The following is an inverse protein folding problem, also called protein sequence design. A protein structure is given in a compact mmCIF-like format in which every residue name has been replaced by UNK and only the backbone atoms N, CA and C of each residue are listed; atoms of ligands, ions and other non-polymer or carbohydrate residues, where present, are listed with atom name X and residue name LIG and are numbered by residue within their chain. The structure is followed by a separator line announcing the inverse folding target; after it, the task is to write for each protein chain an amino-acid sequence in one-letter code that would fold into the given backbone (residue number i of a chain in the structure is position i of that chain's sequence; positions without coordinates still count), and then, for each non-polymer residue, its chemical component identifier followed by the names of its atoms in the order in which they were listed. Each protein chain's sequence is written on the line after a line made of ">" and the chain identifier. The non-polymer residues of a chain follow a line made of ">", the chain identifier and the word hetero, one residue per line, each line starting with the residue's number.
data_IF_585298594392
#
_entry.id   IF_585298594392
#
_cell.length_a   1.000
_cell.length_b   1.000
_cell.length_c   1.000
_cell.angle_alpha   90.00
_cell.angle_beta   90.00
_cell.angle_gamma   90.00
#
_symmetry.space_group_name_H-M   'P 1'
#
loop_
_entity.id
_entity.type
_entity.pdbx_description
1 polymer ?
#
# COMPACT_ATOMS: atom_id res chain seq x y z
N UNK A 1 -35.43 8.98 6.36
CA UNK A 1 -35.27 7.70 7.27
C UNK A 1 -34.52 6.97 6.52
N UNK A 2 -33.34 6.85 6.86
CA UNK A 2 -32.27 5.75 5.83
C UNK A 2 -32.98 4.47 6.20
N UNK A 3 -33.32 3.40 5.33
CA UNK A 3 -33.55 2.26 5.62
C UNK A 3 -32.54 1.71 6.79
N UNK A 4 -32.29 1.26 7.65
CA UNK A 4 -31.45 0.63 8.01
C UNK A 4 -31.62 -1.28 7.69
N UNK A 5 -32.63 -1.72 7.46
CA UNK A 5 -32.66 -3.00 7.56
C UNK A 5 -32.21 -3.25 6.13
N UNK A 6 -31.93 -2.47 4.94
CA UNK A 6 -31.30 -2.55 3.48
C UNK A 6 -29.84 -2.48 3.58
N UNK A 7 -29.69 -1.57 4.55
CA UNK A 7 -27.93 -1.55 4.80
C UNK A 7 -27.54 -2.70 5.69
N UNK A 8 -28.07 -3.40 6.82
CA UNK A 8 -27.48 -4.39 7.09
C UNK A 8 -27.57 -5.53 6.37
N UNK A 9 -28.33 -5.66 5.50
CA UNK A 9 -28.40 -6.52 4.33
C UNK A 9 -27.35 -6.67 3.43
N UNK A 10 -27.28 -5.35 2.87
CA UNK A 10 -26.39 -5.53 1.50
C UNK A 10 -24.66 -5.26 2.50
N UNK A 11 -25.10 -4.77 3.39
CA UNK A 11 -23.28 -5.04 4.55
C UNK A 11 -22.92 -5.97 4.94
N UNK A 12 -24.16 -6.96 5.05
CA UNK A 12 -24.33 -8.36 5.32
C UNK A 12 -23.78 -9.29 4.39
N UNK A 13 -23.95 -9.10 2.64
CA UNK A 13 -23.90 -9.71 2.02
C UNK A 13 -22.31 -9.41 1.38
N UNK A 14 -22.10 -7.92 1.51
CA UNK A 14 -20.76 -7.84 1.41
C UNK A 14 -19.70 -8.57 2.05
N UNK A 15 -19.56 -8.51 3.15
CA UNK A 15 -18.83 -9.08 4.25
C UNK A 15 -18.85 -10.74 3.83
N UNK A 16 -19.31 -11.20 3.41
CA UNK A 16 -19.92 -12.90 2.61
C UNK A 16 -19.31 -13.06 1.96
N UNK A 17 -19.62 -12.48 0.98
CA UNK A 17 -18.99 -11.98 -0.24
C UNK A 17 -17.30 -12.01 -0.42
N UNK A 18 -17.44 -11.49 -0.03
CA UNK A 18 -15.91 -10.96 0.35
C UNK A 18 -14.95 -12.34 1.38
N UNK A 19 -15.44 -12.82 2.01
CA UNK A 19 -14.97 -14.05 2.95
C UNK A 19 -15.22 -15.51 2.42
N UNK A 20 -16.09 -15.53 1.05
CA UNK A 20 -16.18 -16.82 0.29
C UNK A 20 -15.32 -16.58 -0.57
N UNK A 21 -14.89 -15.31 -1.34
CA UNK A 21 -14.09 -14.86 -2.33
C UNK A 21 -12.93 -15.18 -1.75
N UNK A 22 -12.20 -14.96 -0.21
CA UNK A 22 -11.19 -14.78 0.32
C UNK A 22 -10.65 -16.61 -0.02
N UNK A 23 -11.85 -17.16 0.39
CA UNK A 23 -11.52 -18.21 0.86
C UNK A 23 -11.52 -19.16 -0.15
N UNK A 24 -12.22 -18.78 -1.40
CA UNK A 24 -11.73 -19.01 -2.97
C UNK A 24 -10.32 -18.67 -2.94
N UNK A 25 -9.76 -17.35 -2.85
CA UNK A 25 -8.49 -16.96 -2.80
C UNK A 25 -7.36 -17.88 -2.22
N UNK A 26 -7.60 -18.32 -1.07
CA UNK A 26 -6.41 -19.26 0.28
C UNK A 26 -6.59 -20.56 -0.51
N UNK A 27 -7.61 -21.32 -0.84
CA UNK A 27 -7.72 -22.69 -2.02
C UNK A 27 -6.55 -22.94 -3.34
N UNK A 28 -6.77 -21.96 -3.94
CA UNK A 28 -5.84 -21.47 -5.35
C UNK A 28 -4.45 -21.29 -5.14
N UNK A 29 -4.13 -21.01 -3.28
CA UNK A 29 -2.72 -20.29 -3.03
C UNK A 29 -2.82 -18.45 -3.76
N UNK A 30 -3.54 -18.24 -3.61
CA UNK A 30 -3.69 -16.86 -4.33
C UNK A 30 -3.61 -15.74 -3.36
N UNK A 31 -3.02 -14.55 -3.54
CA UNK A 31 -3.54 -13.49 -2.65
C UNK A 31 -5.29 -12.91 -2.56
N UNK A 32 -5.93 -12.54 -1.55
CA UNK A 32 -7.39 -12.28 -2.11
C UNK A 32 -7.31 -10.75 -2.56
N UNK A 33 -6.77 -9.88 -2.42
CA UNK A 33 -6.65 -8.42 -3.52
C UNK A 33 -7.13 -8.49 -4.50
N UNK A 34 -6.83 -9.18 -5.51
CA UNK A 34 -7.60 -8.91 -7.16
C UNK A 34 -9.08 -9.32 -6.93
N UNK A 35 -8.68 -10.49 -6.31
CA UNK A 35 -10.64 -11.17 -6.41
C UNK A 35 -12.05 -10.04 -5.58
N UNK A 36 -11.28 -9.19 -4.52
CA UNK A 36 -11.49 -8.23 -3.71
C UNK A 36 -11.84 -7.18 -4.54
N UNK A 37 -10.66 -6.64 -5.47
CA UNK A 37 -11.01 -5.72 -6.58
C UNK A 37 -11.94 -5.79 -7.74
N UNK A 38 -11.84 -7.48 -8.08
CA UNK A 38 -12.73 -7.72 -8.92
C UNK A 38 -13.95 -7.77 -8.22
N UNK A 39 -14.52 -8.25 -7.71
CA UNK A 39 -15.81 -8.27 -6.54
C UNK A 39 -16.58 -6.37 -6.35
N UNK A 40 -15.41 -5.88 -6.27
CA UNK A 40 -15.71 -4.03 -6.36
C UNK A 40 -16.17 -3.76 -7.27
N UNK A 41 -15.19 -3.72 -8.45
CA UNK A 41 -15.69 -3.79 -10.28
C UNK A 41 -17.05 -4.38 -10.49
N UNK A 42 -17.47 -5.67 -10.37
CA UNK A 42 -18.84 -6.04 -10.33
C UNK A 42 -20.34 -5.65 -9.30
N UNK A 43 -19.84 -5.21 -8.36
CA UNK A 43 -20.61 -4.21 -7.72
C UNK A 43 -21.07 -2.64 -7.26
N UNK A 44 -19.81 -2.30 -8.33
CA UNK A 44 -20.10 -0.40 -8.48
C UNK A 44 -20.70 -0.16 -9.91
N UNK A 45 -20.21 1.11 -9.89
CA UNK A 45 -21.31 1.66 -11.37
C UNK A 45 -20.84 1.42 -12.39
N UNK A 46 -21.72 0.54 -13.46
CA UNK A 46 -21.89 -0.36 -14.49
C UNK A 46 -21.42 -1.73 -14.53
N UNK A 47 -21.51 -2.14 -12.93
CA UNK A 47 -20.85 -3.68 -12.95
C UNK A 47 -22.55 -4.66 -13.16
N UNK A 48 -22.42 -5.51 -12.52
CA UNK A 48 -23.42 -6.59 -12.25
C UNK A 48 -24.61 -6.25 -11.47
N UNK A 49 -24.24 -5.96 -10.28
CA UNK A 49 -24.94 -5.55 -9.71
C UNK A 49 -24.90 -4.67 -8.61
N UNK A 50 -25.46 -3.10 -8.92
CA UNK A 50 -25.32 -1.85 -7.80
C UNK A 50 -25.40 -1.79 -7.12
N UNK A 51 -24.71 -1.94 -5.60
CA UNK A 51 -24.42 -1.52 -4.37
C UNK A 51 -25.11 0.01 -4.17
N UNK A 52 -26.59 0.28 -3.60
CA UNK A 52 -27.04 1.89 -3.56
C UNK A 52 -27.14 2.43 -2.11
N UNK A 53 -27.55 1.29 -1.13
CA UNK A 53 -27.64 1.81 0.27
C UNK A 53 -26.44 1.75 1.33
N UNK A 54 -25.35 1.45 0.69
CA UNK A 54 -24.01 0.97 1.36
C UNK A 54 -22.96 1.63 1.04
N UNK A 55 -23.15 2.14 -0.07
CA UNK A 55 -21.69 2.90 -0.49
C UNK A 55 -20.87 3.89 -0.02
N UNK A 56 -21.80 4.96 0.78
CA UNK A 56 -20.98 5.91 1.84
C UNK A 56 -20.51 4.90 2.74
N UNK A 57 -21.22 3.85 3.69
CA UNK A 57 -20.45 3.16 4.42
C UNK A 57 -19.19 2.42 4.17
N UNK A 58 -19.60 1.86 2.86
CA UNK A 58 -18.34 0.92 2.18
C UNK A 58 -17.23 1.92 2.15
N UNK A 59 -17.37 3.83 1.99
CA UNK A 59 -16.03 4.31 1.71
C UNK A 59 -15.56 5.17 2.98
N UNK A 60 -16.37 5.23 3.75
CA UNK A 60 -15.53 5.43 5.68
C UNK A 60 -14.97 3.99 5.76
N UNK A 61 -15.37 2.77 5.41
CA UNK A 61 -14.61 1.73 5.78
C UNK A 61 -13.27 1.50 5.20
N UNK A 62 -13.47 1.93 3.86
CA UNK A 62 -12.28 1.80 3.07
C UNK A 62 -11.13 2.77 3.74
N UNK A 63 -11.04 3.85 4.28
CA UNK A 63 -10.72 4.78 4.89
C UNK A 63 -9.91 4.42 6.18
N UNK A 64 -11.10 3.60 7.17
CA UNK A 64 -10.28 2.93 8.30
C UNK A 64 -9.31 1.94 7.88
N UNK A 65 -9.64 1.36 6.49
CA UNK A 65 -8.96 0.30 6.03
C UNK A 65 -7.51 0.80 5.84
N UNK A 66 -7.30 1.71 4.93
CA UNK A 66 -6.12 2.52 4.71
C UNK A 66 -5.20 2.72 5.81
N UNK A 67 -6.32 3.65 7.02
CA UNK A 67 -5.46 4.13 8.30
C UNK A 67 -4.51 2.59 9.01
N UNK A 68 -5.75 1.07 8.94
CA UNK A 68 -5.31 0.43 10.12
C UNK A 68 -4.33 -0.23 8.63
N UNK A 69 -4.60 -0.40 7.61
CA UNK A 69 -3.56 -0.76 6.71
C UNK A 69 -1.57 0.09 7.02
N UNK A 70 -2.05 1.10 6.98
CA UNK A 70 -0.76 2.02 7.30
C UNK A 70 -0.31 1.73 8.56
N UNK A 71 -1.24 2.21 9.87
CA UNK A 71 -0.20 1.78 11.11
C UNK A 71 -0.14 0.36 11.06
N UNK A 72 -0.48 -1.01 11.04
CA UNK A 72 0.50 -1.69 11.10
C UNK A 72 0.97 -2.19 10.03
N UNK A 73 1.59 -1.58 9.49
CA UNK A 73 2.96 -1.34 8.79
C UNK A 73 4.15 -0.57 9.42
N UNK A 74 3.77 0.71 10.06
CA UNK A 74 4.32 1.41 10.62
C UNK A 74 4.80 0.53 11.69
N UNK A 75 3.68 -0.56 12.25
CA UNK A 75 4.16 -1.17 13.95
C UNK A 75 5.38 -2.36 13.64
N UNK A 76 5.46 -2.42 12.15
CA UNK A 76 6.42 -3.38 11.54
C UNK A 76 7.99 -3.21 11.77
N UNK A 77 8.25 -1.64 11.84
CA UNK A 77 9.55 -1.28 11.84
C UNK A 77 9.99 -0.61 13.10
N UNK A 78 10.77 -0.91 13.67
CA UNK A 78 11.41 0.11 14.63
C UNK A 78 12.27 1.31 14.26
N UNK A 79 12.76 2.42 15.17
CA UNK A 79 13.28 3.04 14.39
C UNK A 79 14.37 3.04 14.36
N UNK A 80 15.05 1.99 15.13
CA UNK A 80 16.00 1.91 14.67
C UNK A 80 16.62 0.85 13.59
N UNK A 81 15.88 -0.24 13.51
CA UNK A 81 15.77 -0.90 12.28
C UNK A 81 15.75 -0.07 11.13
N UNK A 82 14.85 0.91 11.35
CA UNK A 82 14.62 1.79 9.62
C UNK A 82 15.85 2.40 9.37
N UNK A 83 16.47 3.05 10.56
CA UNK A 83 18.04 3.45 10.30
C UNK A 83 19.25 2.63 9.75
N UNK A 84 19.17 1.34 10.36
CA UNK A 84 19.84 0.33 10.03
C UNK A 84 19.67 0.22 8.47
N UNK A 85 18.69 -0.25 8.00
CA UNK A 85 18.19 -0.60 6.87
C UNK A 85 18.47 0.49 5.93
N UNK A 86 18.22 1.70 6.03
CA UNK A 86 18.61 2.96 4.88
C UNK A 86 19.62 2.34 4.80
N UNK A 87 21.10 2.62 5.67
CA UNK A 87 22.45 2.91 5.56
C UNK A 87 23.20 1.47 4.53
N UNK A 88 22.25 0.27 4.93
CA UNK A 88 22.51 -0.68 4.05
C UNK A 88 22.32 -0.75 2.90
N UNK A 89 20.83 -0.49 2.60
CA UNK A 89 19.97 -0.90 1.40
C UNK A 89 20.02 0.19 0.24
N UNK A 90 20.47 1.77 1.17
CA UNK A 90 20.33 2.74 0.39
C UNK A 90 21.00 2.99 -1.22
N UNK A 91 22.11 2.20 -1.50
CA UNK A 91 22.26 2.11 -3.28
C UNK A 91 21.14 1.13 -4.06
N UNK A 92 20.63 0.75 -3.32
CA UNK A 92 19.75 -0.47 -4.11
C UNK A 92 18.29 0.01 -3.75
N UNK A 93 17.91 0.76 -2.48
CA UNK A 93 16.79 1.57 -3.04
C UNK A 93 16.67 1.99 -4.22
N UNK A 94 17.69 3.39 -3.91
CA UNK A 94 18.21 4.53 -5.35
C UNK A 94 17.75 3.78 -7.25
N UNK A 95 18.74 2.74 -6.96
CA UNK A 95 18.48 1.83 -8.21
C UNK A 95 17.10 1.66 -8.34
N UNK A 96 16.25 0.77 -7.12
CA UNK A 96 14.79 0.45 -7.10
C UNK A 96 13.89 2.09 -7.68
N UNK A 97 13.99 3.33 -7.31
CA UNK A 97 13.60 4.40 -7.20
C UNK A 97 13.98 4.65 -8.77
N UNK A 98 14.56 4.61 -9.30
CA UNK A 98 14.90 5.04 -10.60
C UNK A 98 14.45 3.94 -11.46
N UNK A 99 15.04 2.80 -11.42
CA UNK A 99 14.65 1.47 -12.35
C UNK A 99 12.86 1.76 -12.45
N UNK A 100 12.24 1.51 -11.66
CA UNK A 100 10.55 1.23 -11.01
C UNK A 100 9.79 2.58 -11.19
N UNK A 101 10.21 4.51 -10.86
CA UNK A 101 9.43 4.79 -11.08
C UNK A 101 9.33 5.21 -12.47
N UNK A 102 10.27 5.73 -13.35
CA UNK A 102 10.86 5.90 -14.54
C UNK A 102 10.00 5.51 -15.41
N UNK A 103 9.83 4.26 -15.31
CA UNK A 103 8.35 3.62 -16.53
C UNK A 103 7.22 4.65 -16.23
N UNK A 104 6.86 4.72 -15.22
CA UNK A 104 5.22 4.76 -14.61
C UNK A 104 5.25 6.45 -15.23
N UNK A 105 6.31 7.65 -14.74
CA UNK A 105 6.93 8.56 -15.07
C UNK A 105 6.45 8.96 -16.77
N UNK A 106 7.40 7.97 -17.34
CA UNK A 106 7.47 7.82 -19.30
C UNK A 106 5.98 8.09 -19.50
N UNK A 107 5.62 7.04 -19.06
CA UNK A 107 4.27 6.14 -19.92
C UNK A 107 3.06 7.28 -19.30
N UNK A 108 2.98 8.15 -18.66
CA UNK A 108 2.40 9.19 -17.95
C UNK A 108 2.17 10.25 -19.16
N UNK A 109 3.91 10.94 -19.55
CA UNK A 109 4.06 11.84 -20.22
C UNK A 109 3.78 11.43 -21.47
N UNK A 110 3.88 10.04 -22.37
CA UNK A 110 3.71 9.54 -23.30
C UNK A 110 2.16 9.26 -23.52
N UNK A 111 1.65 9.49 -22.84
CA UNK A 111 0.20 9.36 -22.88
C UNK A 111 -0.50 11.16 -22.48
N UNK A 112 0.51 11.82 -22.71
CA UNK A 112 -0.09 13.32 -22.38
C UNK A 112 -1.00 13.67 -21.03
N UNK A 113 -1.26 12.64 -19.96
CA UNK A 113 -1.42 13.47 -18.68
C UNK A 113 -1.00 14.39 -18.10
N UNK A 114 0.69 14.87 -18.62
CA UNK A 114 0.68 15.77 -17.53
C UNK A 114 1.97 15.38 -16.77
N UNK A 115 2.67 16.61 -15.91
CA UNK A 115 3.43 16.02 -15.02
C UNK A 115 3.31 15.48 -13.77
N UNK A 116 2.12 15.77 -13.28
CA UNK A 116 1.45 15.74 -11.97
C UNK A 116 0.58 14.16 -11.87
N UNK A 117 0.31 14.01 -13.20
CA UNK A 117 0.12 12.46 -12.90
C UNK A 117 1.37 11.51 -13.03
N UNK A 118 2.62 11.82 -14.08
CA UNK A 118 3.71 11.26 -14.40
C UNK A 118 4.29 10.88 -13.08
N UNK A 119 4.16 12.08 -11.83
CA UNK A 119 4.68 11.52 -10.94
C UNK A 119 3.59 10.84 -10.27
N UNK A 120 2.98 10.82 -10.03
CA UNK A 120 1.33 9.67 -9.56
C UNK A 120 1.64 8.33 -9.87
N UNK A 121 2.09 8.36 -11.24
CA UNK A 121 2.05 7.03 -12.09
C UNK A 121 3.66 6.54 -11.16
N UNK A 122 4.29 7.07 -11.56
CA UNK A 122 5.63 6.66 -11.04
C UNK A 122 5.76 6.28 -9.81
N UNK A 123 5.06 6.47 -8.48
CA UNK A 123 4.66 6.07 -7.37
C UNK A 123 4.11 4.74 -7.82
N UNK A 124 3.14 5.06 -8.14
CA UNK A 124 2.23 3.33 -8.11
C UNK A 124 3.08 2.42 -9.21
N UNK A 125 4.05 2.58 -9.79
CA UNK A 125 4.89 1.33 -10.55
C UNK A 125 5.87 1.24 -9.61
N UNK A 126 6.84 2.30 -8.84
CA UNK A 126 7.74 2.10 -8.03
C UNK A 126 7.58 1.01 -6.57
N UNK A 127 6.46 0.95 -6.06
CA UNK A 127 6.29 0.64 -4.80
C UNK A 127 5.82 -0.98 -5.06
N UNK A 128 6.34 -2.12 -4.07
CA UNK A 128 5.81 -3.45 -4.35
C UNK A 128 5.05 -3.34 -3.12
N UNK A 129 3.83 -4.40 -3.34
CA UNK A 129 3.41 -5.41 -2.00
C UNK A 129 3.85 -5.67 -1.32
N UNK A 130 4.20 -5.70 -0.08
CA UNK A 130 4.71 -5.79 1.26
C UNK A 130 4.19 -7.16 1.95
N UNK A 131 2.37 -6.62 1.75
CA UNK A 131 1.65 -8.11 2.32
C UNK A 131 1.67 -9.15 1.12
N UNK A 132 1.74 -9.16 -0.06
CA UNK A 132 1.56 -9.96 -1.40
C UNK A 132 3.18 -10.85 -1.23
N UNK A 133 4.39 -10.12 -1.54
CA UNK A 133 5.56 -10.58 -1.13
C UNK A 133 5.76 -11.52 -0.23
N UNK A 134 5.53 -10.63 1.16
CA UNK A 134 5.37 -11.34 2.16
C UNK A 134 5.17 -13.25 2.43
N UNK A 135 3.53 -12.96 1.77
CA UNK A 135 2.74 -14.17 1.91
C UNK A 135 3.20 -14.89 0.74
N UNK A 136 3.99 -14.68 -0.39
CA UNK A 136 5.25 -15.59 -1.49
C UNK A 136 5.81 -16.14 -0.74
N UNK A 137 6.62 -15.46 0.08
CA UNK A 137 7.78 -16.04 1.00
C UNK A 137 7.48 -17.06 1.65
N UNK A 138 6.51 -16.61 2.58
CA UNK A 138 6.29 -17.94 2.90
C UNK A 138 5.52 -19.08 2.50
N UNK A 139 4.44 -19.04 1.32
CA UNK A 139 3.88 -20.07 1.00
C UNK A 139 4.89 -21.15 -0.08
N UNK A 140 6.28 -20.23 -0.08
CA UNK A 140 6.84 -20.92 -1.30
C UNK A 140 8.34 -21.55 -0.14
N UNK A 141 8.25 -21.57 1.33
CA UNK A 141 9.15 -21.53 2.46
C UNK A 141 10.39 -20.90 2.28
N UNK A 142 10.30 -19.83 1.74
CA UNK A 142 11.73 -19.33 1.79
C UNK A 142 12.11 -18.04 2.43
N UNK A 143 11.51 -17.80 3.60
CA UNK A 143 11.44 -16.89 4.99
C UNK A 143 13.12 -17.26 5.53
N UNK A 144 13.44 -18.59 5.11
CA UNK A 144 15.31 -18.38 5.61
C UNK A 144 16.22 -18.26 4.76
N UNK A 145 16.03 -18.05 3.76
CA UNK A 145 17.12 -17.78 1.88
C UNK A 145 17.59 -16.58 2.85
N UNK A 146 18.66 -16.57 2.20
CA UNK A 146 20.12 -15.84 1.82
C UNK A 146 19.48 -14.13 1.00
N UNK A 147 18.51 -14.57 0.11
CA UNK A 147 18.20 -13.15 -0.36
C UNK A 147 17.07 -12.93 0.40
N UNK A 148 16.30 -13.25 1.30
CA UNK A 148 14.89 -12.78 2.36
C UNK A 148 15.65 -11.96 2.79
N UNK A 149 16.43 -11.58 3.35
CA UNK A 149 16.26 -10.12 4.09
C UNK A 149 17.07 -8.81 2.89
N UNK A 150 17.36 -9.23 1.80
CA UNK A 150 17.28 -8.05 0.91
C UNK A 150 16.00 -7.87 0.47
N UNK A 151 15.20 -8.25 0.09
CA UNK A 151 13.78 -8.81 -0.23
C UNK A 151 13.43 -7.59 0.72
N UNK A 152 12.93 -8.10 1.77
CA UNK A 152 12.52 -6.88 2.92
C UNK A 152 13.30 -5.47 3.24
N UNK A 153 14.42 -5.86 3.16
CA UNK A 153 14.96 -4.44 3.11
C UNK A 153 14.74 -3.62 2.13
N UNK A 154 14.64 -3.91 0.81
CA UNK A 154 14.01 -2.89 -0.42
C UNK A 154 12.26 -2.80 0.11
N UNK A 155 11.77 -4.05 0.42
CA UNK A 155 10.52 -3.30 0.61
C UNK A 155 10.55 -1.92 2.03
N UNK A 156 10.99 -2.43 3.07
CA UNK A 156 10.88 -1.17 3.81
C UNK A 156 11.42 0.12 3.19
N UNK A 157 12.47 0.28 2.62
CA UNK A 157 13.03 1.43 2.00
C UNK A 157 12.07 1.71 0.94
N UNK A 158 10.71 1.24 0.39
CA UNK A 158 10.01 1.48 -0.39
C UNK A 158 8.96 2.06 0.37
N UNK A 159 8.57 1.60 1.50
CA UNK A 159 7.35 1.99 2.61
C UNK A 159 7.70 2.66 3.21
N UNK A 160 8.92 3.42 3.86
CA UNK A 160 9.67 4.47 4.47
C UNK A 160 9.36 5.39 3.34
N UNK A 161 9.94 5.50 2.05
CA UNK A 161 9.92 6.13 1.20
C UNK A 161 8.21 6.69 0.97
N UNK A 162 7.59 6.54 0.96
CA UNK A 162 6.03 6.30 0.80
C UNK A 162 5.45 7.64 1.40
N UNK A 163 5.91 7.22 2.66
CA UNK A 163 6.23 8.66 3.69
C UNK A 163 6.50 9.59 3.57
N UNK A 164 7.47 10.03 3.11
CA UNK A 164 7.86 11.29 2.01
C UNK A 164 7.06 11.63 0.91
N UNK A 165 6.79 10.65 0.07
CA UNK A 165 6.09 10.39 -1.25
C UNK A 165 4.48 11.38 -1.41
N UNK A 166 4.01 10.20 -0.38
CA UNK A 166 3.03 10.69 -0.02
C UNK A 166 2.15 12.16 0.32
N UNK A 167 2.91 12.90 0.87
CA UNK A 167 2.50 14.15 1.47
C UNK A 167 3.28 14.93 0.02
N UNK A 168 4.13 15.07 -0.60
CA UNK A 168 4.63 15.73 -2.14
C UNK A 168 3.61 15.54 -2.86
N UNK A 169 3.28 14.49 -3.18
CA UNK A 169 2.03 13.70 -3.72
C UNK A 169 0.93 14.75 -3.67
N UNK A 170 0.32 14.94 -2.53
CA UNK A 170 -0.48 15.60 -1.74
C UNK A 170 -0.57 16.83 -2.11
N UNK A 171 0.62 17.61 -2.04
CA UNK A 171 1.14 18.87 -2.12
C UNK A 171 1.20 18.86 -4.22
N UNK A 172 1.29 18.62 -4.70
CA UNK A 172 1.17 18.27 -6.09
C UNK A 172 -0.07 18.60 -6.81
N UNK A 173 -0.83 17.66 -5.63
CA UNK A 173 -2.25 17.61 -6.57
C UNK A 173 -3.07 18.61 -6.07
N UNK A 174 -2.40 19.50 -5.09
CA UNK A 174 -3.16 20.92 -4.65
C UNK A 174 -3.05 21.85 -5.53
N UNK A 175 -2.47 21.55 -6.51
CA UNK A 175 -2.59 23.00 -7.34
C UNK A 175 -2.09 24.45 -7.21
N UNK A 176 -1.52 24.44 -5.75
CA UNK A 176 -0.89 25.62 -5.24
C UNK A 176 -0.08 25.65 -5.78
N UNK A 177 0.47 27.05 -6.53
CA UNK A 177 1.17 28.16 -6.75
C UNK A 177 2.42 27.99 -6.34
N UNK A 178 3.61 28.45 -7.04
CA UNK A 178 4.85 28.27 -6.17
C UNK A 178 4.99 28.83 -4.73
N UNK A 179 4.61 29.71 -4.09
CA UNK A 179 3.91 30.60 -2.98
C UNK A 179 3.53 29.63 -2.05
N UNK A 180 1.93 29.47 -2.45
CA UNK A 180 1.42 28.62 -1.66
C UNK A 180 1.73 27.02 -1.48
N UNK A 181 2.32 26.29 -3.13
CA UNK A 181 1.91 24.79 -2.72
C UNK A 181 4.05 24.99 -1.85
N UNK A 182 5.03 25.94 -1.69
CA UNK A 182 6.03 25.80 -0.99
C UNK A 182 5.67 25.74 0.62
N UNK A 183 4.38 26.60 0.98
CA UNK A 183 4.10 26.65 2.08
C UNK A 183 3.86 25.32 2.59
N UNK A 184 3.06 25.27 1.99
CA UNK A 184 1.88 23.37 2.08
C UNK A 184 3.51 22.77 2.23
N UNK A 185 4.24 22.64 1.49
CA UNK A 185 5.33 21.42 1.49
C UNK A 185 5.68 21.45 2.37
N UNK A 186 6.34 22.91 3.15
CA UNK A 186 7.05 22.93 4.26
C UNK A 186 6.27 22.64 5.65
N UNK A 187 4.83 23.13 5.70
CA UNK A 187 3.60 22.21 6.71
C UNK A 187 3.92 21.19 6.34
N UNK A 188 3.70 20.16 5.49
CA UNK A 188 3.79 19.18 5.43
C UNK A 188 5.17 17.97 5.69
N UNK A 189 6.50 18.79 5.36
CA UNK A 189 7.55 18.32 5.45
C UNK A 189 7.64 18.53 6.52
N UNK A 190 7.62 19.53 7.28
CA UNK A 190 7.76 20.13 8.99
C UNK A 190 6.44 19.58 10.05
N UNK A 191 5.68 18.94 9.12
CA UNK A 191 4.69 17.85 9.86
C UNK A 191 5.29 16.72 10.36
N UNK A 192 5.85 16.30 9.47
CA UNK A 192 5.82 14.66 8.87
C UNK A 192 7.43 14.48 9.62
N UNK A 193 8.56 15.06 9.62
CA UNK A 193 10.08 15.91 10.22
C UNK A 193 9.29 15.32 12.41
N UNK A 194 8.57 16.91 12.27
CA UNK A 194 8.76 16.82 13.85
C UNK A 194 7.87 15.56 14.57
N UNK A 195 6.77 14.75 13.59
CA UNK A 195 6.29 13.81 14.07
C UNK A 195 7.09 12.49 14.18
N UNK A 196 7.79 12.01 13.05
CA UNK A 196 8.83 11.46 12.91
C UNK A 196 9.82 11.92 14.11
N UNK A 197 10.33 12.99 14.31
CA UNK A 197 11.55 13.23 15.64
C UNK A 197 10.68 13.06 17.15
N UNK A 198 9.37 13.03 17.18
CA UNK A 198 8.41 12.98 18.68
C UNK A 198 8.57 11.17 18.58
N UNK A 199 8.33 10.51 17.52
CA UNK A 199 8.42 9.48 17.63
C UNK A 199 10.03 8.64 17.83
N UNK A 200 10.97 9.02 17.09
CA UNK A 200 12.35 8.42 17.48
C UNK A 200 12.59 9.26 19.34
N UNK A 201 12.43 10.40 19.50
CA UNK A 201 12.76 10.95 20.79
C UNK A 201 11.70 10.48 21.82
N UNK A 202 10.09 9.91 22.04
CA UNK A 202 9.94 9.97 22.51
C UNK A 202 8.90 8.36 22.28
N UNK A 203 9.02 7.88 21.68
CA UNK A 203 8.32 6.39 21.63
C UNK A 203 8.04 5.55 22.45
N UNK A 204 9.09 5.53 23.27
CA UNK A 204 9.08 5.14 24.48
C UNK A 204 8.02 5.02 25.93
N UNK A 205 7.75 6.73 25.31
CA UNK A 205 7.05 7.45 26.96
C UNK A 205 5.44 7.42 25.92
N UNK A 206 5.41 7.65 24.72
CA UNK A 206 4.27 7.75 23.98
C UNK A 206 3.65 5.71 23.72
N UNK A 207 4.53 4.92 23.96
CA UNK A 207 3.92 3.19 23.93
C UNK A 207 3.65 3.35 25.52
N UNK A 208 4.53 3.58 26.19
CA UNK A 208 3.82 3.64 28.02
C UNK A 208 2.49 4.25 27.92
N UNK A 209 2.25 5.45 27.38
CA UNK A 209 0.93 5.76 27.52
C UNK A 209 0.08 5.16 27.01
N UNK A 210 -0.12 4.47 25.59
CA UNK A 210 -0.96 3.83 25.76
C UNK A 210 -0.67 1.92 25.34
N UNK A 211 0.21 2.14 26.34
CA UNK A 211 0.17 0.50 27.31
C UNK A 211 -1.09 0.18 28.13
N UNK A 212 -1.53 -0.99 27.72
CA UNK A 212 -2.38 -1.68 29.17
C UNK A 212 -2.00 -2.87 28.41
N UNK A 213 -2.14 -4.04 30.06
CA UNK A 213 -2.10 -5.17 30.05
C UNK A 213 -4.02 -5.96 29.38
N UNK A 214 -4.87 -5.65 29.21
CA UNK A 214 -6.10 -5.18 28.34
C UNK A 214 -6.14 -5.26 27.12
N UNK A 215 -6.31 -6.30 26.58
CA UNK A 215 -6.64 -5.85 24.75
C UNK A 215 -7.22 -5.24 24.24
N UNK A 216 -8.59 -4.73 24.65
CA UNK A 216 -9.49 -3.88 24.76
C UNK A 216 -9.44 -2.68 25.41
N UNK A 217 -8.67 -2.56 26.09
CA UNK A 217 -8.25 -1.15 26.67
C UNK A 217 -6.98 -0.77 25.48
N UNK A 218 -6.06 -1.72 24.91
CA UNK A 218 -5.00 -1.16 24.15
C UNK A 218 -5.63 -0.97 22.68
N UNK A 219 -6.17 -2.07 22.68
CA UNK A 219 -7.05 -1.67 20.89
C UNK A 219 -7.75 -0.57 20.67
N UNK A 220 -8.55 0.06 22.46
CA UNK A 220 -9.28 1.44 22.08
C UNK A 220 -8.12 2.73 22.06
N UNK A 221 -6.77 2.56 22.74
CA UNK A 221 -5.95 4.12 22.92
C UNK A 221 -5.07 3.36 21.47
N UNK A 222 -4.59 2.77 21.23
CA UNK A 222 -4.21 2.47 20.05
C UNK A 222 -4.81 3.30 18.81
N UNK A 223 -5.94 2.44 18.62
CA UNK A 223 -6.93 3.15 17.26
C UNK A 223 -7.34 4.27 17.34
N UNK A 224 -7.81 4.73 18.66
CA UNK A 224 -8.34 6.40 18.90
C UNK A 224 -7.37 7.38 19.07
N UNK A 225 -5.83 6.88 19.20
CA UNK A 225 -4.91 7.87 18.75
C UNK A 225 -4.70 7.80 17.47
N UNK A 226 -4.65 6.93 17.07
CA UNK A 226 -4.17 6.76 15.43
C UNK A 226 -5.49 7.30 14.23
N UNK A 227 -6.49 7.38 14.83
CA UNK A 227 -7.62 8.20 13.94
C UNK A 227 -7.57 9.52 14.80
N UNK A 228 -7.66 9.71 15.30
CA UNK A 228 -7.08 11.09 15.98
C UNK A 228 -5.92 12.01 15.28
N UNK A 229 -4.72 11.23 15.35
CA UNK A 229 -3.48 11.82 14.07
C UNK A 229 -3.33 12.02 13.12
N UNK A 230 -4.45 10.87 12.42
CA UNK A 230 -4.86 10.77 10.88
C UNK A 230 -5.75 11.81 10.68
N UNK A 231 -6.96 11.99 11.16
CA UNK A 231 -7.97 13.12 11.15
C UNK A 231 -6.88 14.93 11.57
N UNK A 232 -6.18 14.72 12.09
CA UNK A 232 -5.25 15.81 12.58
C UNK A 232 -4.28 16.24 11.27
N UNK A 233 -3.61 14.81 10.70
CA UNK A 233 -3.03 14.94 9.67
C UNK A 233 -3.61 15.80 8.77
N UNK A 234 -4.84 15.25 8.53
CA UNK A 234 -5.53 15.23 7.21
C UNK A 234 -6.19 17.26 6.87
N UNK A 235 -6.10 17.36 8.44
CA UNK A 235 -6.75 19.12 8.55
C UNK A 235 -5.31 19.91 8.40
N UNK A 236 -3.91 19.10 8.66
CA UNK A 236 -2.74 19.88 8.22
C UNK A 236 -2.15 19.47 6.52
N UNK A 237 -2.78 18.85 5.47
CA UNK A 237 -2.71 18.55 4.66
C UNK A 237 -1.89 17.49 4.48
N UNK A 238 -1.57 16.60 5.43
CA UNK A 238 -1.01 15.18 5.32
C UNK A 238 -1.86 13.82 4.95
N UNK A 239 -1.32 13.24 4.44
CA UNK A 239 -2.43 12.15 4.47
C UNK A 239 -2.97 11.60 5.70
N UNK A 240 -4.14 11.11 5.81
CA UNK A 240 -4.21 10.34 6.78
C UNK A 240 -3.33 8.70 7.21
N UNK A 241 -3.18 8.22 5.91
CA UNK A 241 -2.72 6.87 5.85
C UNK A 241 -1.04 7.12 6.25
N UNK A 242 -0.47 8.71 5.98
CA UNK A 242 1.05 9.37 6.46
C UNK A 242 0.78 9.32 8.14
N UNK A 243 -0.34 9.80 8.63
CA UNK A 243 -0.62 9.89 9.78
C UNK A 243 -0.36 8.68 10.56
N UNK A 244 -1.02 8.04 10.19
CA UNK A 244 -1.27 6.37 10.78
C UNK A 244 0.09 5.55 11.01
N UNK A 245 0.73 5.39 9.80
CA UNK A 245 2.07 4.65 9.69
C UNK A 245 2.53 5.94 10.61
N UNK A 246 2.73 6.81 10.84
CA UNK A 246 3.78 7.34 11.69
C UNK A 246 3.60 7.04 13.10
N UNK A 247 2.40 6.83 13.54
CA UNK A 247 2.06 6.38 14.73
C UNK A 247 2.41 5.05 14.87
N UNK A 248 2.52 4.06 13.95
CA UNK A 248 2.88 2.44 14.00
C UNK A 248 4.17 2.44 14.34
N UNK A 249 5.04 3.63 13.98
CA UNK A 249 6.56 3.77 13.91
C UNK A 249 6.89 4.64 15.36
N UNK A 250 5.82 5.29 16.13
CA UNK A 250 6.39 6.02 17.16
C UNK A 250 6.36 4.36 18.42
N UNK A 251 4.95 3.81 18.09
CA UNK A 251 4.99 2.96 19.14
C UNK A 251 6.32 1.18 19.13
N UNK A 252 6.61 1.16 19.88
CA UNK A 252 7.41 -0.13 20.15
C UNK A 252 7.25 -1.03 20.98
N UNK A 253 8.43 -2.34 21.24
CA UNK A 253 8.76 -3.21 22.04
C UNK A 253 6.82 -3.89 22.31
N UNK A 254 6.69 -4.33 23.45
CA UNK A 254 5.57 -5.05 23.76
C UNK A 254 4.41 -4.82 22.98
N UNK A 255 4.45 -3.27 23.16
CA UNK A 255 2.80 -2.33 22.86
C UNK A 255 2.82 -2.84 21.95
N UNK A 256 3.65 -2.39 20.58
CA UNK A 256 3.78 -2.43 19.30
C UNK A 256 3.19 -4.08 18.47
N UNK A 257 3.90 -5.11 19.63
CA UNK A 257 3.41 -6.53 19.20
C UNK A 257 2.03 -6.79 19.77
N UNK A 258 1.54 -6.35 21.02
CA UNK A 258 -0.08 -6.00 21.18
C UNK A 258 -1.03 -5.80 20.14
N UNK A 259 -0.34 -4.52 19.79
CA UNK A 259 -1.00 -3.92 19.13
C UNK A 259 -1.23 -4.45 17.48
N UNK A 260 -0.52 -5.06 17.13
CA UNK A 260 -0.33 -5.61 16.41
C UNK A 260 -0.93 -6.58 16.22
N UNK A 261 -1.28 -7.85 17.23
CA UNK A 261 -2.05 -8.72 17.13
C UNK A 261 -3.30 -8.66 17.67
N UNK A 262 -3.46 -7.66 17.81
CA UNK A 262 -5.17 -7.12 18.36
C UNK A 262 -5.97 -6.62 17.29
N UNK A 263 -4.81 -5.74 16.67
CA UNK A 263 -5.44 -4.68 15.12
C UNK A 263 -5.35 -5.40 13.85
N UNK A 264 -4.87 -6.63 13.84
CA UNK A 264 -4.79 -7.69 12.30
C UNK A 264 -6.04 -7.84 11.95
N UNK A 265 -6.84 -8.59 12.62
CA UNK A 265 -8.64 -8.88 12.20
C UNK A 265 -9.25 -7.88 11.29
N UNK A 266 -8.78 -6.46 12.27
CA UNK A 266 -9.75 -5.35 12.14
C UNK A 266 -9.23 -4.92 10.45
N UNK A 267 -8.11 -4.90 10.90
CA UNK A 267 -6.87 -4.70 9.44
C UNK A 267 -7.54 -5.19 8.32
N UNK A 268 -7.35 -6.31 8.56
CA UNK A 268 -7.66 -7.90 7.71
C UNK A 268 -9.24 -7.48 6.95
N UNK A 269 -10.32 -7.21 7.83
CA UNK A 269 -11.38 -6.86 7.42
C UNK A 269 -11.84 -5.17 6.72
N UNK A 270 -11.07 -4.56 7.13
CA UNK A 270 -11.28 -3.14 6.34
C UNK A 270 -10.04 -3.09 5.24
N UNK A 271 -9.08 -4.00 5.43
CA UNK A 271 -8.42 -3.67 3.80
C UNK A 271 -9.35 -4.71 2.75
N UNK A 272 -10.28 -5.82 2.91
CA UNK A 272 -10.81 -5.98 2.42
C UNK A 272 -12.07 -5.24 1.66
N UNK A 273 -12.54 -4.55 2.80
CA UNK A 273 -13.47 -3.51 1.86
C UNK A 273 -12.55 -2.85 1.16
N UNK A 274 -11.49 -1.78 1.41
CA UNK A 274 -10.54 -0.73 1.01
C UNK A 274 -10.34 -1.35 -0.24
N UNK A 275 -9.87 -2.27 -0.77
CA UNK A 275 -10.00 -3.09 -1.85
C UNK A 275 -11.26 -3.57 -2.82
N UNK A 276 -12.36 -3.87 -2.23
CA UNK A 276 -13.88 -3.67 -2.65
C UNK A 276 -13.97 -2.12 -3.31
N UNK A 277 -13.62 -1.21 -2.40
CA UNK A 277 -14.39 0.36 -2.88
C UNK A 277 -13.80 0.56 -3.75
N UNK A 278 -12.17 0.42 -4.15
CA UNK A 278 -11.28 0.55 -4.85
C UNK A 278 -11.90 0.34 -6.52
N UNK A 279 -12.08 -1.22 -6.57
CA UNK A 279 -13.07 -1.28 -7.42
C UNK A 279 -14.17 -0.85 -7.55
N UNK A 280 -14.99 -0.74 -6.64
CA UNK A 280 -16.37 0.01 -6.68
C UNK A 280 -16.03 1.34 -7.33
N UNK A 281 -15.18 2.13 -6.96
CA UNK A 281 -14.98 3.34 -7.55
C UNK A 281 -14.45 3.15 -9.02
N UNK A 282 -14.24 2.29 -9.86
CA UNK A 282 -13.62 1.96 -11.20
C UNK A 282 -14.63 1.54 -11.78
N UNK A 283 -14.93 2.15 -13.51
CA UNK A 283 -16.10 2.05 -14.07
C UNK A 283 -15.66 0.89 -14.88
N UNK A 284 -15.97 -0.41 -15.19
CA UNK A 284 -15.53 -1.39 -15.69
C UNK A 284 -15.40 -0.94 -17.26
N UNK A 285 -15.80 -0.31 -17.58
CA UNK A 285 -16.10 0.44 -19.25
C UNK A 285 -14.71 1.20 -19.39
N UNK A 286 -14.45 1.74 -18.56
CA UNK A 286 -12.81 2.55 -18.71
C UNK A 286 -11.83 1.35 -18.43
N UNK A 287 -11.79 0.44 -18.49
CA UNK A 287 -10.41 -0.52 -18.06
C UNK A 287 -10.35 -0.77 -19.60
N UNK A 288 -11.19 -1.30 -20.80
CA UNK A 288 -10.59 -1.24 -22.12
C UNK A 288 -9.63 -0.71 -22.96
N UNK A 289 -9.72 0.71 -22.71
CA UNK A 289 -9.24 1.85 -23.55
C UNK A 289 -7.55 1.81 -22.53
N UNK A 290 -7.39 1.34 -21.40
CA UNK A 290 -5.86 1.48 -20.50
C UNK A 290 -5.57 0.37 -20.90
N UNK A 291 -5.95 -1.11 -20.78
CA UNK A 291 -6.02 -2.57 -20.83
C UNK A 291 -4.15 -2.75 -21.62
N UNK A 292 -3.93 -1.81 -22.50
CA UNK A 292 -2.83 -1.97 -23.26
C UNK A 292 -1.85 -1.08 -22.49
N UNK A 293 -1.69 -0.34 -22.48
CA UNK A 293 -0.68 0.72 -21.52
C UNK A 293 -0.80 -0.23 -20.21
N UNK A 294 -1.67 -0.85 -19.64
CA UNK A 294 -1.20 -1.64 -18.07
C UNK A 294 -0.47 -3.02 -18.41
N UNK A 295 -0.85 -3.17 -19.75
CA UNK A 295 -0.34 -4.82 -20.07
C UNK A 295 1.20 -4.57 -20.05
N UNK A 296 1.51 -3.15 -20.78
CA UNK A 296 3.12 -2.76 -21.08
C UNK A 296 3.86 -1.92 -20.19
N UNK A 297 3.56 -1.66 -19.44
CA UNK A 297 3.84 -1.03 -18.22
C UNK A 297 4.42 -1.98 -17.12
N UNK A 298 3.17 -3.04 -16.99
CA UNK A 298 2.84 -4.45 -16.25
C UNK A 298 4.40 -5.26 -16.36
N UNK A 299 4.39 -5.25 -17.59
CA UNK A 299 5.70 -5.86 -18.13
C UNK A 299 7.53 -5.43 -18.31
N UNK A 300 7.08 -4.14 -18.19
CA UNK A 300 8.52 -3.34 -18.27
C UNK A 300 8.51 -3.44 -16.52
N UNK A 301 7.80 -2.96 -15.49
CA UNK A 301 7.94 -2.64 -14.04
C UNK A 301 8.41 -4.19 -13.24
N UNK A 302 7.78 -5.31 -14.13
CA UNK A 302 8.05 -6.50 -13.98
C UNK A 302 9.65 -6.66 -14.70
N UNK A 303 10.13 -6.40 -15.48
CA UNK A 303 11.63 -6.82 -15.86
C UNK A 303 12.52 -5.46 -14.83
N UNK A 304 11.49 -4.69 -14.70
CA UNK A 304 12.84 -3.93 -13.78
C UNK A 304 12.69 -4.12 -12.32
N UNK A 305 11.79 -4.78 -12.00
CA UNK A 305 11.61 -5.28 -10.29
C UNK A 305 12.84 -6.46 -10.12
N UNK A 306 12.76 -7.33 -11.74
CA UNK A 306 13.78 -8.55 -11.35
C UNK A 306 14.95 -8.34 -11.57
N UNK A 307 15.46 -6.88 -12.11
CA UNK A 307 17.14 -6.15 -12.23
C UNK A 307 16.79 -5.57 -11.36
N UNK A 308 16.60 -4.64 -10.13
CA UNK A 308 16.54 -4.72 -8.70
C UNK A 308 16.68 -5.52 -7.94
N UNK A 309 16.37 -6.71 -7.79
CA UNK A 309 16.37 -7.78 -6.97
C UNK A 309 17.54 -8.44 -6.95
N UNK A 310 17.95 -8.70 -8.22
CA UNK A 310 19.20 -9.28 -9.16
C UNK A 310 20.04 -8.36 -8.79
N UNK A 311 20.56 -7.05 -9.27
CA UNK A 311 21.33 -5.85 -8.24
C UNK A 311 21.52 -6.04 -6.95
N UNK A 312 20.45 -5.66 -6.03
CA UNK A 312 20.17 -5.49 -5.11
C UNK A 312 20.78 -6.97 -3.69
N UNK A 313 20.76 -8.22 -4.59
CA UNK A 313 20.95 -9.37 -3.85
C UNK A 313 22.27 -9.63 -4.47
N UNK A 314 22.81 -9.31 -5.33
CA UNK A 314 24.31 -9.23 -5.82
C UNK A 314 25.22 -8.61 -5.13
N UNK A 315 24.83 -7.43 -4.19
CA UNK A 315 25.38 -6.50 -3.56
C UNK A 315 25.62 -7.38 -2.03
N UNK A 316 24.51 -8.51 -1.79
CA UNK A 316 24.61 -8.32 -0.50
C UNK A 316 25.42 -9.84 -0.48
N UNK A 317 25.96 -10.64 -1.83
CA UNK A 317 26.47 -11.68 -2.41
C UNK A 317 26.01 -13.25 -2.27
N UNK A 318 24.83 -13.11 -2.36
CA UNK A 318 23.77 -13.59 -2.60
C UNK A 318 24.02 -14.37 -3.92
N UNK A 319 24.10 -15.53 -4.63
CA UNK A 319 23.85 -16.63 -5.66
C UNK A 319 23.27 -16.01 -6.99
N UNK A 320 23.71 -16.45 -8.19
CA UNK A 320 22.93 -16.36 -9.27
C UNK A 320 20.87 -16.73 -8.67
N UNK A 321 20.70 -17.80 -8.35
CA UNK A 321 19.72 -18.52 -7.80
C UNK A 321 18.98 -17.69 -7.07
N UNK A 322 19.76 -17.26 -6.12
CA UNK A 322 19.01 -16.10 -4.97
C UNK A 322 18.47 -14.55 -5.31
N UNK A 323 19.19 -14.62 -6.58
CA UNK A 323 19.37 -12.80 -7.12
C UNK A 323 17.99 -12.80 -8.27
N UNK A 324 17.90 -13.99 -8.50
CA UNK A 324 16.55 -14.33 -9.27
C UNK A 324 15.24 -14.71 -8.57
N UNK A 325 15.56 -15.20 -7.48
CA UNK A 325 14.50 -15.46 -6.61
C UNK A 325 13.81 -13.95 -5.95
N UNK A 326 14.85 -12.85 -5.41
CA UNK A 326 14.73 -11.56 -5.23
C UNK A 326 14.14 -10.88 -5.90
N UNK A 327 14.40 -10.90 -7.40
CA UNK A 327 13.80 -10.31 -8.36
C UNK A 327 11.87 -10.72 -8.44
N UNK A 328 12.32 -11.93 -8.78
CA UNK A 328 10.82 -12.46 -8.80
C UNK A 328 9.21 -12.17 -7.36
N UNK A 329 10.24 -12.02 -6.75
CA UNK A 329 9.20 -12.16 -4.81
C UNK A 329 9.05 -10.26 -5.34
N UNK A 330 9.62 -9.42 -5.67
CA UNK A 330 9.57 -8.09 -6.08
C UNK A 330 8.30 -7.42 -7.12
N UNK A 331 7.76 -8.50 -8.09
CA UNK A 331 6.98 -8.49 -8.93
C UNK A 331 5.59 -7.56 -8.54
N UNK A 332 5.41 -8.21 -7.81
CA UNK A 332 3.76 -8.16 -7.19
C UNK A 332 3.37 -6.71 -6.70
N UNK A 333 2.21 -6.05 -6.74
CA UNK A 333 1.87 -4.94 -7.08
C UNK A 333 1.10 -4.85 -5.98
N UNK A 334 0.08 -3.79 -4.81
CA UNK A 334 -0.77 -3.75 -4.27
C UNK A 334 -1.13 -2.51 -3.51
N UNK A 335 -1.29 -2.01 -2.34
CA UNK A 335 -2.49 -1.55 -1.35
C UNK A 335 -1.69 0.25 -1.43
N UNK A 336 0.04 0.42 -1.57
CA UNK A 336 0.00 1.69 -2.10
C UNK A 336 0.02 2.31 -3.25
N UNK A 337 -0.08 1.61 -4.67
CA UNK A 337 -0.21 1.68 -6.13
C UNK A 337 -1.50 2.36 -6.03
N UNK A 338 -2.73 1.57 -5.34
CA UNK A 338 -4.25 2.00 -5.25
C UNK A 338 -3.99 3.14 -4.34
N UNK A 339 -3.53 3.37 -3.12
CA UNK A 339 -3.76 4.52 -2.63
C UNK A 339 -3.29 5.46 -3.34
N UNK A 340 -2.18 5.80 -4.06
CA UNK A 340 -1.31 6.42 -4.61
C UNK A 340 -2.57 6.96 -6.26
N UNK A 341 -3.11 5.89 -6.53
CA UNK A 341 -3.99 6.20 -7.60
C UNK A 341 -5.48 6.95 -7.04
N UNK A 342 -5.65 6.66 -6.12
CA UNK A 342 -6.92 7.30 -4.93
C UNK A 342 -6.32 8.58 -5.13
N UNK A 343 -5.46 8.91 -4.36
CA UNK A 343 -5.09 10.75 -4.48
C UNK A 343 -5.03 10.91 -5.56
N UNK A 344 -4.67 10.73 -6.61
CA UNK A 344 -4.51 11.32 -8.11
C UNK A 344 -5.79 11.43 -9.00
N UNK A 345 -6.88 10.17 -8.84
CA UNK A 345 -7.73 10.52 -9.59
C UNK A 345 -8.60 11.78 -9.68
N UNK A 346 -8.39 12.97 -9.09
CA UNK A 346 -8.82 14.05 -9.45
C UNK A 346 -8.18 14.83 -10.38
N UNK A 347 -6.80 14.45 -10.11
CA UNK A 347 -5.61 14.75 -11.71
C UNK A 347 -6.08 14.42 -12.51
N UNK A 348 -6.16 12.81 -12.80
CA UNK A 348 -6.01 12.38 -14.35
C UNK A 348 -7.01 11.33 -14.22
N UNK A 349 -8.60 11.54 -14.03
CA UNK A 349 -9.51 9.87 -14.28
C UNK A 349 -8.93 8.94 -14.39
N UNK A 350 -8.41 8.75 -15.62
CA UNK A 350 -7.96 7.55 -16.34
C UNK A 350 -6.78 6.91 -15.38
N UNK A 351 -5.90 7.72 -14.28
CA UNK A 351 -5.30 6.69 -13.49
C UNK A 351 -5.77 5.33 -12.60
N UNK A 352 -6.99 5.74 -12.08
CA UNK A 352 -7.53 4.58 -11.56
C UNK A 352 -8.32 3.32 -12.39
N UNK A 353 -8.56 3.72 -13.17
CA UNK A 353 -8.65 2.19 -14.05
C UNK A 353 -7.31 1.65 -14.60
N UNK A 354 -6.59 2.30 -14.86
CA UNK A 354 -5.16 2.15 -15.27
C UNK A 354 -4.56 1.25 -13.77
N UNK A 355 -4.43 1.83 -13.02
CA UNK A 355 -4.08 1.32 -11.95
C UNK A 355 -4.89 -0.14 -11.53
N UNK A 356 -5.69 -0.27 -11.76
CA UNK A 356 -6.45 -1.31 -11.22
C UNK A 356 -5.95 -2.65 -11.96
N UNK A 357 -6.43 -2.24 -13.74
CA UNK A 357 -5.69 -2.97 -14.19
C UNK A 357 -4.13 -3.34 -13.85
N UNK A 358 -3.45 -2.94 -13.71
CA UNK A 358 -1.95 -3.14 -13.71
C UNK A 358 -2.12 -4.05 -12.48
N UNK A 359 -2.49 -3.50 -11.23
CA UNK A 359 -2.15 -3.68 -9.61
C UNK A 359 -2.72 -5.41 -10.08
N UNK A 360 -4.01 -5.29 -10.73
CA UNK A 360 -4.39 -7.05 -10.93
C UNK A 360 -3.38 -7.89 -11.82
N UNK A 361 -2.99 -7.42 -12.71
CA UNK A 361 -2.13 -8.09 -13.12
C UNK A 361 -0.72 -8.58 -13.06
N UNK A 362 -0.01 -7.86 -12.23
CA UNK A 362 1.01 -8.08 -11.27
C UNK A 362 0.84 -8.67 -10.06
N UNK A 363 -0.39 -8.54 -9.49
CA UNK A 363 -0.94 -9.60 -7.72
C UNK A 363 -0.76 -10.65 -8.66
N UNK A 364 -1.39 -11.15 -9.71
CA UNK A 364 -2.00 -12.31 -10.25
C UNK A 364 -0.37 -12.68 -11.08
N UNK A 365 0.64 -11.99 -11.25
CA UNK A 365 1.69 -12.21 -11.98
C UNK A 365 2.66 -12.64 -10.97
N UNK A 366 2.67 -11.93 -9.86
CA UNK A 366 3.88 -12.15 -8.87
C UNK A 366 3.96 -13.46 -7.88
N UNK A 367 3.23 -14.61 -7.59
CA UNK A 367 3.22 -15.34 -7.06
C UNK A 367 4.12 -16.72 -8.49
N UNK A 368 3.31 -16.59 -9.45
CA UNK A 368 3.94 -17.11 -10.89
C UNK A 368 5.55 -16.92 -10.84
N UNK A 369 5.63 -15.50 -10.77
CA UNK A 369 6.95 -14.87 -11.48
C UNK A 369 7.87 -15.68 -9.85
N UNK A 370 7.68 -15.24 -9.25
CA UNK A 370 8.09 -16.05 -8.04
C UNK A 370 8.37 -17.88 -7.97
N UNK A 371 7.17 -18.34 -8.64
CA UNK A 371 7.63 -19.71 -8.82
C UNK A 371 8.59 -20.22 -9.92
N UNK A 372 8.42 -19.03 -10.95
CA UNK A 372 9.49 -19.75 -12.66
C UNK A 372 11.07 -19.17 -11.96
N UNK A 373 11.22 -18.59 -11.28
CA UNK A 373 12.18 -18.02 -10.58
C UNK A 373 13.02 -19.09 -10.05
N UNK A 374 12.58 -20.01 -9.31
CA UNK A 374 12.93 -21.34 -8.82
C UNK A 374 13.70 -22.11 -9.85
N UNK A 375 15.08 -22.26 -9.93
CA UNK A 375 15.71 -22.86 -10.71
C UNK A 375 15.32 -24.46 -10.03
N UNK A 376 14.99 -25.45 -10.68
CA UNK A 376 14.87 -26.82 -10.84
C UNK A 376 16.31 -27.55 -9.79
#
# INVERSE_FOLDING_TARGET
>A
MHDTTGLLIELGAVILVLGLVGRVAERVGLSPIPLYLLAGLAVGEGGLVPLHASADFVAVGAEIGVILLLLLLGLEYSAGELVGSLRTQYPAGVVDLVLNALPGAAAALLLGWGPVAAFALAGITWVSSSGVVAKILTDLGRLGNRETPVVLGLLVMEDLSMALYLPLLTVLLAGVGLAGGSVTLLLSLGTVSVVLYLALRHGRHISRAVSSDNPEMLLLMVLGVTVLVAGVAQRLQVSAAVGAFLVGIALSGEVAEGARRTLAPLRDLFAAVFFLFFGLSTVPADIPPVLLPALLLAAVTALTKLATGWYAAGRAGVGRRGRLRAGGALVARGEFSVVVAGLAAGAEPRIGPLTTAYVLILVMAGPFTARWTQPA
#
